data_IF_487130730882
#
_entry.id   IF_487130730882
#
_cell.length_a   1.000
_cell.length_b   1.000
_cell.length_c   1.000
_cell.angle_alpha   90.00
_cell.angle_beta   90.00
_cell.angle_gamma   90.00
#
_symmetry.space_group_name_H-M   'P 1'
#
loop_
_entity.id
_entity.type
_entity.pdbx_description
1 polymer ?
#
# COMPACT_ATOMS: atom_id res chain seq x y z
N UNK A 1 -13.96 9.75 4.18
CA UNK A 1 -14.60 9.50 2.98
C UNK A 1 -13.39 9.74 2.26
N UNK A 2 -12.15 10.39 2.01
CA UNK A 2 -11.53 10.39 0.98
C UNK A 2 -10.39 9.13 1.21
N UNK A 3 -10.22 8.43 2.55
CA UNK A 3 -9.73 7.18 2.63
C UNK A 3 -9.99 6.49 2.09
N UNK A 4 -11.57 5.45 2.26
CA UNK A 4 -12.37 5.04 1.77
C UNK A 4 -12.43 4.63 0.32
N UNK A 5 -12.38 6.15 -0.72
CA UNK A 5 -12.46 6.16 -1.93
C UNK A 5 -10.55 5.80 -2.71
N UNK A 6 -10.16 6.12 -1.65
CA UNK A 6 -8.79 6.08 -2.53
C UNK A 6 -8.37 4.27 -2.03
N UNK A 7 -8.94 3.79 -1.16
CA UNK A 7 -8.94 2.41 -0.24
C UNK A 7 -9.71 1.55 -1.57
N UNK A 8 -10.98 2.28 -2.30
CA UNK A 8 -11.57 1.45 -3.73
C UNK A 8 -11.03 1.71 -4.89
N UNK A 9 -10.23 2.40 -4.78
CA UNK A 9 -9.43 2.92 -5.79
C UNK A 9 -8.85 2.20 -6.16
N UNK A 10 -7.37 1.61 -5.01
CA UNK A 10 -6.35 0.97 -5.46
C UNK A 10 -6.97 -0.56 -5.22
N UNK A 11 -8.28 -1.46 -4.17
CA UNK A 11 -8.58 -2.31 -4.30
C UNK A 11 -8.49 -2.92 -6.17
N UNK A 12 -8.85 -1.96 -6.90
CA UNK A 12 -9.57 -2.53 -8.13
C UNK A 12 -8.50 -1.97 -9.03
N UNK A 13 -7.66 -0.76 -9.19
CA UNK A 13 -6.57 -0.79 -10.04
C UNK A 13 -5.17 -1.29 -9.83
N UNK A 14 -4.84 -2.88 -8.59
CA UNK A 14 -3.65 -3.68 -9.21
C UNK A 14 -3.81 -5.01 -10.04
N UNK A 15 -4.54 -4.21 -11.32
CA UNK A 15 -4.38 -5.33 -12.53
C UNK A 15 -3.38 -5.31 -12.81
N UNK A 16 -1.80 -5.56 -12.52
CA UNK A 16 -0.93 -6.16 -12.41
C UNK A 16 -0.63 -7.42 -11.92
N UNK A 17 -1.45 -7.98 -10.80
CA UNK A 17 -1.29 -9.05 -9.87
C UNK A 17 -2.07 -10.09 -10.45
N UNK A 18 -3.03 -9.82 -11.64
CA UNK A 18 -3.35 -10.95 -12.13
C UNK A 18 -3.44 -11.17 -13.55
N UNK A 19 -1.79 -10.42 -14.16
CA UNK A 19 -1.44 -10.61 -15.00
C UNK A 19 -1.30 -12.53 -15.64
N UNK A 20 -0.86 -12.86 -14.39
CA UNK A 20 -0.68 -14.69 -14.55
C UNK A 20 -2.11 -15.25 -14.77
N UNK A 21 -3.29 -14.85 -14.48
CA UNK A 21 -4.66 -15.35 -14.64
C UNK A 21 -4.43 -15.57 -16.40
N UNK A 22 -4.51 -14.57 -16.90
CA UNK A 22 -4.53 -14.13 -18.40
C UNK A 22 -3.36 -14.67 -19.63
N UNK A 23 -2.35 -14.64 -18.98
CA UNK A 23 -1.13 -14.34 -19.45
C UNK A 23 -0.68 -15.38 -20.77
N UNK A 24 -1.06 -16.78 -20.40
CA UNK A 24 -1.13 -18.03 -20.88
C UNK A 24 -2.22 -17.76 -22.34
N UNK A 25 -3.84 -17.45 -22.23
CA UNK A 25 -4.07 -16.99 -23.13
C UNK A 25 -3.84 -16.27 -24.17
N UNK A 26 -3.11 -14.71 -23.66
CA UNK A 26 -2.75 -13.98 -24.54
C UNK A 26 -1.74 -14.09 -25.58
N UNK A 27 -0.87 -15.36 -24.87
CA UNK A 27 0.44 -15.64 -25.49
C UNK A 27 -0.54 -16.79 -26.40
N UNK A 28 -1.42 -17.87 -26.46
CA UNK A 28 -1.65 -18.39 -27.12
C UNK A 28 -2.69 -17.41 -28.43
N UNK A 29 -3.28 -16.71 -28.18
CA UNK A 29 -4.03 -15.96 -28.82
C UNK A 29 -2.98 -14.83 -30.16
N UNK A 30 -1.75 -14.89 -29.54
CA UNK A 30 -0.55 -14.31 -30.18
C UNK A 30 0.34 -15.17 -31.15
N UNK A 31 0.24 -16.36 -30.74
CA UNK A 31 0.80 -17.08 -31.37
C UNK A 31 2.76 -16.74 -31.16
N UNK A 32 3.11 -16.32 -29.64
CA UNK A 32 4.21 -15.77 -29.23
C UNK A 32 5.19 -16.59 -28.40
N UNK A 33 6.03 -16.53 -28.55
CA UNK A 33 7.17 -17.05 -27.87
C UNK A 33 7.18 -16.76 -25.98
N UNK A 34 7.54 -17.67 -25.49
CA UNK A 34 7.80 -16.96 -23.80
C UNK A 34 8.66 -16.02 -23.61
N UNK A 35 9.26 -15.64 -24.01
CA UNK A 35 10.34 -14.47 -24.32
C UNK A 35 9.76 -13.19 -24.36
N UNK A 36 9.06 -13.36 -25.87
CA UNK A 36 7.97 -11.98 -25.80
C UNK A 36 6.63 -12.39 -25.11
N UNK A 37 5.72 -13.28 -24.09
CA UNK A 37 5.10 -12.58 -23.29
C UNK A 37 5.84 -11.98 -22.49
N UNK A 38 6.88 -12.40 -21.82
CA UNK A 38 7.71 -11.48 -20.66
C UNK A 38 8.13 -10.29 -21.13
N UNK A 39 8.79 -9.62 -22.45
CA UNK A 39 8.47 -8.49 -22.60
C UNK A 39 7.52 -7.63 -22.91
N UNK A 40 6.26 -8.34 -22.72
CA UNK A 40 4.99 -7.80 -22.71
C UNK A 40 4.72 -7.23 -20.86
N UNK A 41 5.11 -8.06 -20.19
CA UNK A 41 5.37 -8.10 -18.68
C UNK A 41 5.92 -6.81 -17.98
N UNK A 42 7.39 -7.03 -18.95
CA UNK A 42 7.69 -6.11 -18.96
C UNK A 42 7.72 -4.28 -19.21
N UNK A 43 6.88 -4.62 -20.81
CA UNK A 43 6.45 -3.68 -20.84
C UNK A 43 5.57 -2.44 -20.52
N UNK A 44 4.62 -3.53 -19.78
CA UNK A 44 3.87 -3.01 -18.56
C UNK A 44 4.03 -2.35 -17.11
N UNK A 45 5.57 -2.98 -16.88
CA UNK A 45 6.10 -2.45 -15.64
C UNK A 45 7.10 -1.07 -15.93
N UNK A 46 7.96 -1.42 -17.57
CA UNK A 46 7.86 0.08 -17.98
C UNK A 46 7.07 0.80 -17.68
N UNK A 47 5.89 1.10 -18.46
CA UNK A 47 4.88 2.19 -18.38
C UNK A 47 4.88 2.78 -17.12
N UNK A 48 4.82 1.71 -15.94
CA UNK A 48 4.98 2.14 -14.53
C UNK A 48 6.08 3.73 -13.83
N UNK A 49 7.36 3.39 -15.37
CA UNK A 49 8.33 4.21 -15.03
C UNK A 49 8.06 5.44 -15.73
N UNK A 50 6.89 5.90 -16.62
CA UNK A 50 6.94 7.29 -17.02
C UNK A 50 6.04 7.38 -15.98
N UNK A 51 5.37 7.19 -14.48
CA UNK A 51 4.48 7.96 -13.48
C UNK A 51 4.77 9.28 -13.33
N UNK A 52 6.47 9.60 -13.98
CA UNK A 52 6.33 11.25 -13.27
C UNK A 52 5.55 12.19 -14.27
N UNK A 53 4.23 11.70 -15.31
CA UNK A 53 3.98 12.59 -16.16
C UNK A 53 2.22 12.97 -15.65
N UNK A 54 1.95 11.66 -14.93
CA UNK A 54 1.28 12.18 -13.91
C UNK A 54 1.47 13.34 -12.86
N UNK A 55 2.38 13.29 -12.06
CA UNK A 55 2.85 13.94 -11.24
C UNK A 55 2.92 15.63 -11.98
N UNK A 56 3.63 16.01 -12.76
CA UNK A 56 3.25 16.92 -13.72
C UNK A 56 1.66 17.08 -14.42
N UNK A 57 1.00 16.40 -14.61
CA UNK A 57 -0.70 16.80 -15.19
C UNK A 57 -1.19 16.83 -14.19
N UNK A 58 -1.38 16.99 -12.66
CA UNK A 58 -1.40 16.92 -11.56
C UNK A 58 -1.33 19.08 -11.17
N UNK A 59 -0.19 18.96 -11.59
CA UNK A 59 0.00 20.63 -11.95
C UNK A 59 -0.61 21.29 -12.55
N UNK A 60 -1.41 21.04 -13.71
CA UNK A 60 -2.16 22.06 -14.59
C UNK A 60 -3.93 21.25 -14.80
N UNK A 61 -3.70 20.09 -14.00
CA UNK A 61 -5.48 19.59 -14.19
C UNK A 61 -5.86 19.10 -12.78
N UNK A 62 -7.18 19.28 -12.42
CA UNK A 62 -7.61 18.65 -11.47
C UNK A 62 -7.70 17.05 -11.41
N UNK A 63 -7.40 16.91 -10.10
CA UNK A 63 -7.29 15.56 -9.29
C UNK A 63 -8.42 14.50 -10.24
N UNK A 64 -9.42 14.94 -10.40
CA UNK A 64 -10.65 14.28 -11.07
C UNK A 64 -10.24 13.84 -12.47
N UNK A 65 -9.81 14.92 -13.26
CA UNK A 65 -9.61 14.93 -14.38
C UNK A 65 -8.85 14.21 -14.99
N UNK A 66 -7.17 14.04 -14.49
CA UNK A 66 -5.80 13.14 -13.68
C UNK A 66 -6.50 11.18 -13.89
N UNK A 67 -7.76 11.36 -12.91
CA UNK A 67 -8.30 10.09 -12.66
C UNK A 67 -8.61 9.44 -14.10
N UNK A 68 -9.63 10.43 -14.47
CA UNK A 68 -10.23 9.90 -15.48
C UNK A 68 -9.57 9.49 -16.96
N UNK A 69 -8.76 10.28 -16.65
CA UNK A 69 -7.15 10.35 -17.72
C UNK A 69 -6.85 8.72 -17.27
N UNK A 70 -6.38 8.82 -16.02
CA UNK A 70 -5.81 7.11 -15.70
C UNK A 70 -6.93 5.98 -15.96
N UNK A 71 -8.20 6.51 -15.85
CA UNK A 71 -9.42 5.32 -16.43
C UNK A 71 -9.12 4.99 -17.52
N UNK A 72 -9.40 6.12 -18.38
CA UNK A 72 -9.14 5.86 -20.22
C UNK A 72 -8.19 5.29 -21.05
N UNK A 73 -7.10 5.61 -20.19
CA UNK A 73 -5.50 5.03 -20.62
C UNK A 73 -6.11 3.59 -20.53
N UNK A 74 -6.35 3.33 -19.14
CA UNK A 74 -6.25 1.64 -18.95
C UNK A 74 -7.32 0.53 -19.83
N UNK A 75 -8.78 0.92 -20.01
CA UNK A 75 -9.58 0.76 -20.44
C UNK A 75 -9.23 0.33 -22.11
N UNK A 76 -8.51 1.79 -22.95
CA UNK A 76 -7.88 1.42 -23.62
C UNK A 76 -6.59 0.19 -23.84
N UNK A 77 -5.70 0.56 -23.01
CA UNK A 77 -4.41 -0.36 -22.42
C UNK A 77 -5.26 -1.74 -22.70
N UNK A 78 -5.99 -1.86 -21.83
CA UNK A 78 -6.82 -4.11 -21.75
C UNK A 78 -7.55 -3.61 -22.24
N UNK A 79 -8.62 -3.09 -23.02
CA UNK A 79 -10.01 -3.13 -23.82
C UNK A 79 -9.59 -3.53 -24.96
N UNK A 80 -8.39 -2.90 -25.44
CA UNK A 80 -7.88 -3.40 -26.92
C UNK A 80 -7.05 -5.05 -26.76
N UNK A 81 -6.30 -5.39 -25.71
CA UNK A 81 -6.01 -6.00 -25.29
C UNK A 81 -6.86 -7.67 -25.60
N UNK A 82 -7.65 -7.54 -24.33
CA UNK A 82 -9.32 -8.32 -24.65
C UNK A 82 -9.74 -8.58 -25.59
N UNK A 83 -10.48 -7.66 -26.84
CA UNK A 83 -10.68 -7.99 -28.25
C UNK A 83 -9.60 -8.59 -28.59
N UNK A 84 -8.46 -8.30 -28.56
CA UNK A 84 -7.62 -9.55 -29.47
C UNK A 84 -7.60 -11.06 -28.90
N UNK A 85 -7.76 -10.80 -27.10
CA UNK A 85 -7.85 -12.46 -26.73
C UNK A 85 -8.66 -13.21 -27.43
N UNK A 86 -10.01 -12.32 -27.75
CA UNK A 86 -11.56 -12.65 -27.83
C UNK A 86 -10.89 -13.41 -29.71
N UNK A 87 -10.26 -12.69 -30.18
CA UNK A 87 -9.77 -12.73 -31.51
C UNK A 87 -10.42 -11.98 -32.48
N UNK A 88 -11.30 -11.15 -31.87
CA UNK A 88 -12.10 -10.40 -32.77
C UNK A 88 -10.88 -9.16 -33.55
N UNK A 89 -10.08 -9.43 -33.09
CA UNK A 89 -9.00 -8.51 -33.68
C UNK A 89 -7.54 -8.89 -34.22
N UNK A 90 -6.59 -8.69 -34.74
CA UNK A 90 -5.45 -8.90 -34.76
C UNK A 90 -4.32 -8.08 -35.21
N UNK A 91 -3.32 -7.80 -33.15
CA UNK A 91 -2.63 -6.67 -33.69
C UNK A 91 -1.29 -7.31 -34.04
N UNK A 92 -0.03 -6.24 -34.51
CA UNK A 92 1.18 -6.85 -34.51
C UNK A 92 1.57 -6.11 -33.11
N UNK A 93 2.50 -6.79 -32.33
CA UNK A 93 3.52 -7.73 -31.28
C UNK A 93 3.78 -6.30 -31.07
N UNK A 94 4.38 -5.05 -31.66
CA UNK A 94 4.62 -3.82 -31.47
C UNK A 94 3.74 -3.14 -30.71
N UNK A 95 2.07 -3.34 -31.35
CA UNK A 95 1.05 -2.47 -30.71
C UNK A 95 0.38 -3.02 -29.49
N UNK A 96 0.56 -4.25 -29.11
CA UNK A 96 0.52 -5.00 -28.12
C UNK A 96 1.74 -4.40 -26.88
N UNK A 97 2.67 -4.71 -27.36
CA UNK A 97 4.13 -4.04 -26.19
C UNK A 97 3.36 -2.61 -25.90
N UNK A 98 2.92 -1.92 -26.65
CA UNK A 98 2.36 -0.14 -26.63
C UNK A 98 1.43 -0.24 -25.63
N UNK A 99 -0.06 -0.95 -25.81
CA UNK A 99 -0.98 -1.04 -25.19
C UNK A 99 -0.38 -2.16 -23.75
N UNK A 100 0.35 -2.58 -23.37
CA UNK A 100 0.93 -3.18 -22.34
C UNK A 100 1.40 -2.07 -21.31
N UNK A 101 2.86 -1.25 -22.22
CA UNK A 101 2.57 0.02 -21.65
C UNK A 101 1.89 1.06 -21.01
N UNK A 102 0.85 1.16 -21.88
CA UNK A 102 0.04 2.23 -21.47
C UNK A 102 -0.66 1.24 -20.31
N UNK A 103 -1.46 0.33 -20.30
CA UNK A 103 -2.50 -0.25 -19.14
C UNK A 103 -1.03 0.00 -17.84
N UNK A 104 0.23 -0.26 -18.21
CA UNK A 104 1.00 -0.06 -16.90
C UNK A 104 1.41 1.17 -16.51
N UNK A 105 1.21 2.45 -17.24
CA UNK A 105 0.88 4.05 -17.29
C UNK A 105 -0.24 3.97 -16.53
N UNK A 106 -1.42 3.59 -16.73
CA UNK A 106 -3.07 3.82 -16.04
C UNK A 106 -2.47 3.80 -14.63
N UNK A 107 -2.13 2.48 -14.27
CA UNK A 107 -1.69 1.65 -12.79
C UNK A 107 -1.22 3.07 -12.22
N UNK A 108 0.05 3.35 -12.54
CA UNK A 108 0.59 4.52 -12.02
C UNK A 108 -0.08 5.66 -11.79
N UNK A 109 -0.26 6.29 -12.35
CA UNK A 109 -1.76 7.60 -12.65
C UNK A 109 -2.41 7.21 -11.44
N UNK A 110 -2.84 6.03 -11.28
CA UNK A 110 -4.42 6.05 -10.33
C UNK A 110 -3.47 5.85 -8.93
N UNK A 111 -2.41 5.38 -9.00
CA UNK A 111 -1.68 4.82 -7.35
C UNK A 111 -1.06 6.80 -7.00
N UNK A 112 -0.53 7.95 -7.96
CA UNK A 112 -0.32 8.72 -8.00
C UNK A 112 -1.51 9.80 -7.37
N UNK A 113 -2.66 9.68 -8.11
CA UNK A 113 -3.88 10.06 -7.40
C UNK A 113 -4.27 10.00 -5.64
N UNK A 114 -4.22 8.75 -5.90
CA UNK A 114 -4.39 8.33 -4.38
C UNK A 114 -3.29 9.01 -3.46
N UNK A 115 -2.05 8.64 -3.96
CA UNK A 115 -0.82 9.44 -2.94
C UNK A 115 -0.92 10.64 -2.72
N UNK A 116 -1.49 11.53 -3.58
CA UNK A 116 -1.51 13.23 -3.31
C UNK A 116 -2.82 13.46 -2.34
N UNK A 117 -3.87 12.22 -2.76
CA UNK A 117 -4.99 12.65 -2.25
C UNK A 117 -4.94 12.19 -0.50
N UNK A 118 -4.09 11.08 -0.43
CA UNK A 118 -3.58 10.64 1.10
C UNK A 118 -2.62 11.88 2.08
N UNK A 119 -1.51 12.19 0.89
CA UNK A 119 -0.54 13.17 1.57
C UNK A 119 -1.51 14.32 1.54
N UNK A 120 -2.37 14.97 1.19
CA UNK A 120 -2.77 16.17 1.50
C UNK A 120 -3.99 16.73 2.30
N UNK A 121 -4.72 15.32 2.33
CA UNK A 121 -5.86 15.21 3.73
C UNK A 121 -5.12 14.40 4.91
N UNK A 122 -4.08 14.06 4.95
CA UNK A 122 -3.63 13.20 6.44
C UNK A 122 -2.57 13.59 6.54
N UNK A 123 -1.87 14.82 6.81
CA UNK A 123 -0.86 15.32 6.81
C UNK A 123 0.09 14.91 8.03
N UNK A 124 -0.57 14.55 9.51
CA UNK A 124 -0.22 13.91 10.76
C UNK A 124 0.04 12.46 10.39
N UNK A 125 -0.90 11.56 9.51
CA UNK A 125 -1.12 9.90 9.61
C UNK A 125 -1.14 9.43 8.11
N UNK A 126 0.19 10.51 7.13
CA UNK A 126 -0.09 10.30 5.59
C UNK A 126 1.20 9.06 6.06
N UNK A 127 1.67 8.35 6.09
CA UNK A 127 2.64 7.16 6.18
C UNK A 127 1.77 6.14 6.54
N UNK A 128 0.63 5.60 8.04
CA UNK A 128 -0.30 4.99 8.09
C UNK A 128 -1.81 5.30 6.86
N UNK A 129 -2.45 6.30 6.22
CA UNK A 129 -2.98 6.21 5.19
C UNK A 129 -2.17 5.63 3.87
N UNK A 130 -0.99 5.95 3.82
CA UNK A 130 -0.65 5.26 2.31
C UNK A 130 -0.42 4.24 2.84
N UNK A 131 0.23 2.84 3.37
CA UNK A 131 0.05 1.95 3.65
C UNK A 131 -1.33 0.75 3.42
N UNK A 132 -2.43 1.66 4.23
CA UNK A 132 -3.59 1.25 4.37
C UNK A 132 -3.52 1.19 2.93
N UNK A 133 -3.62 2.58 2.32
CA UNK A 133 -4.13 2.43 0.82
C UNK A 133 -4.06 1.47 0.00
N UNK A 134 -2.73 1.86 0.02
CA UNK A 134 -1.48 1.20 -1.16
C UNK A 134 -1.76 -0.49 -0.72
N UNK A 135 -1.75 -0.95 0.83
CA UNK A 135 -2.28 -2.26 0.70
C UNK A 135 -3.10 -2.91 -0.02
N UNK A 136 -4.32 -2.78 -0.13
CA UNK A 136 -5.33 -2.78 -1.08
C UNK A 136 -5.14 -3.13 -2.60
N UNK A 137 -4.33 -2.38 -2.87
CA UNK A 137 -3.55 -2.89 -4.10
C UNK A 137 -2.96 -4.39 -4.56
N UNK A 138 -2.69 -5.10 -3.43
CA UNK A 138 -2.03 -6.51 -3.45
C UNK A 138 -3.65 -7.15 -3.11
N UNK A 139 -4.37 -6.42 -2.70
CA UNK A 139 -5.81 -7.74 -2.38
C UNK A 139 -6.65 -7.82 -4.38
N UNK A 140 -6.35 -6.59 -5.16
CA UNK A 140 -7.19 -6.87 -6.65
C UNK A 140 -7.03 -8.15 -6.68
N UNK A 141 -6.24 -8.61 -7.14
CA UNK A 141 -5.72 -10.10 -7.74
C UNK A 141 -7.13 -11.22 -7.01
N UNK A 142 -7.29 -11.31 -5.75
CA UNK A 142 -8.35 -12.14 -5.11
C UNK A 142 -9.56 -11.53 -5.88
N UNK A 143 -9.60 -10.01 -5.49
CA UNK A 143 -11.22 -9.60 -5.64
C UNK A 143 -11.41 -9.92 -7.30
N UNK A 144 -10.27 -9.76 -8.12
CA UNK A 144 -10.53 -10.09 -9.67
C UNK A 144 -10.81 -11.23 -9.46
N UNK A 145 -10.34 -12.29 -9.27
CA UNK A 145 -10.77 -13.89 -9.04
C UNK A 145 -12.09 -14.32 -8.87
N UNK A 146 -12.83 -13.35 -7.47
CA UNK A 146 -14.32 -13.59 -6.98
C UNK A 146 -14.99 -12.99 -8.29
N UNK A 147 -14.89 -11.49 -8.37
CA UNK A 147 -15.71 -11.19 -9.73
C UNK A 147 -15.75 -12.43 -11.06
N UNK A 148 -14.40 -12.80 -11.36
CA UNK A 148 -14.51 -13.43 -12.56
C UNK A 148 -15.19 -15.08 -12.31
N UNK A 149 -15.29 -15.71 -11.32
CA UNK A 149 -16.02 -17.06 -10.76
C UNK A 149 -17.09 -16.56 -10.60
N UNK A 150 -18.00 -15.14 -10.00
CA UNK A 150 -18.70 -15.00 -9.83
C UNK A 150 -19.96 -14.90 -10.87
N UNK A 151 -19.16 -14.57 -12.66
CA UNK A 151 -19.97 -14.39 -13.47
C UNK A 151 -19.51 -15.29 -13.98
N UNK A 152 -18.16 -16.36 -14.10
CA UNK A 152 -18.16 -17.10 -15.04
C UNK A 152 -16.86 -17.65 -15.03
N UNK A 153 -16.90 -19.01 -13.91
CA UNK A 153 -16.12 -19.62 -13.44
C UNK A 153 -14.72 -20.01 -15.02
N UNK A 154 -15.77 -20.32 -15.73
CA UNK A 154 -15.00 -20.96 -16.85
C UNK A 154 -14.27 -20.34 -17.52
N UNK A 155 -14.54 -18.63 -18.20
CA UNK A 155 -14.30 -18.19 -18.82
C UNK A 155 -12.72 -16.96 -18.26
N UNK A 156 -11.38 -17.76 -18.51
CA UNK A 156 -10.58 -16.62 -17.98
C UNK A 156 -10.13 -15.59 -18.99
N UNK A 157 -10.67 -15.28 -19.97
CA UNK A 157 -10.56 -14.11 -20.60
C UNK A 157 -11.44 -12.73 -20.24
N UNK A 158 -12.29 -13.31 -18.71
CA UNK A 158 -13.17 -12.49 -18.60
C UNK A 158 -11.61 -11.32 -17.86
N UNK A 159 -10.79 -11.97 -16.97
CA UNK A 159 -9.69 -10.70 -16.54
C UNK A 159 -9.30 -9.42 -16.90
N UNK A 160 -8.90 -9.47 -18.34
CA UNK A 160 -8.74 -8.13 -19.20
C UNK A 160 -9.92 -6.95 -19.14
N UNK A 161 -10.84 -7.79 -19.35
CA UNK A 161 -12.56 -7.16 -19.60
C UNK A 161 -12.49 -6.68 -18.48
N UNK A 162 -12.29 -7.06 -17.08
CA UNK A 162 -12.61 -6.37 -16.09
C UNK A 162 -11.54 -5.68 -15.55
N UNK A 163 -10.39 -5.84 -15.95
CA UNK A 163 -9.06 -4.30 -15.99
C UNK A 163 -8.92 -3.45 -16.83
N UNK A 164 -10.01 -3.79 -17.94
CA UNK A 164 -10.53 -1.93 -18.94
C UNK A 164 -12.08 -1.72 -18.14
N UNK A 165 -12.77 -1.99 -17.55
CA UNK A 165 -14.01 -1.41 -16.91
C UNK A 165 -13.78 -1.15 -15.44
N UNK A 166 -13.41 -2.01 -14.71
CA UNK A 166 -13.89 -2.02 -13.56
C UNK A 166 -12.93 -0.44 -12.51
N UNK A 167 -11.62 -0.56 -13.23
CA UNK A 167 -11.28 1.37 -13.09
C UNK A 167 -11.78 1.96 -13.13
N UNK A 168 -12.59 2.11 -14.50
CA UNK A 168 -13.65 3.24 -15.13
C UNK A 168 -14.79 3.50 -14.42
N UNK A 169 -15.32 2.06 -13.87
CA UNK A 169 -16.30 2.31 -13.23
C UNK A 169 -16.00 3.05 -11.79
N UNK A 170 -15.16 2.60 -10.89
CA UNK A 170 -14.95 2.90 -9.55
C UNK A 170 -14.25 4.15 -9.41
N UNK A 171 -13.83 5.04 -10.65
CA UNK A 171 -13.68 6.22 -10.69
C UNK A 171 -14.46 6.72 -11.09
N UNK A 172 -15.57 6.34 -11.41
CA UNK A 172 -16.85 7.39 -11.48
C UNK A 172 -17.75 7.26 -9.90
N UNK A 173 -17.64 6.33 -9.02
CA UNK A 173 -17.88 5.84 -7.91
C UNK A 173 -17.27 6.98 -7.18
N UNK A 174 -16.15 7.21 -7.20
CA UNK A 174 -15.29 7.66 -6.24
C UNK A 174 -15.16 9.68 -6.55
N UNK A 175 -15.90 9.43 -7.72
CA UNK A 175 -15.61 11.12 -8.22
C UNK A 175 -16.18 12.19 -6.92
N UNK A 176 -17.60 11.86 -6.37
CA UNK A 176 -18.23 12.75 -5.62
C UNK A 176 -17.22 12.78 -4.22
N UNK A 177 -16.64 11.50 -3.90
CA UNK A 177 -15.84 12.14 -2.47
C UNK A 177 -14.49 12.89 -2.98
N UNK A 178 -13.67 13.04 -4.00
CA UNK A 178 -12.66 13.29 -5.04
C UNK A 178 -12.99 14.75 -5.15
N UNK A 179 -14.36 15.32 -5.93
CA UNK A 179 -14.89 16.42 -5.44
C UNK A 179 -15.19 17.28 -4.11
N UNK A 180 -15.58 17.01 -3.05
CA UNK A 180 -15.75 17.20 -1.93
C UNK A 180 -14.61 17.44 -1.06
N UNK A 181 -13.30 17.33 -1.87
CA UNK A 181 -12.44 17.40 -0.37
C UNK A 181 -12.68 18.68 0.25
N UNK A 182 -12.38 18.41 1.81
CA UNK A 182 -12.69 19.39 2.47
C UNK A 182 -11.04 19.94 2.38
N UNK A 183 -11.43 21.52 3.00
CA UNK A 183 -10.06 21.87 2.84
C UNK A 183 -8.65 21.82 3.98
N UNK A 184 -7.60 21.52 3.56
CA UNK A 184 -6.62 21.11 4.53
C UNK A 184 -6.93 22.26 6.07
N UNK A 185 -7.33 20.87 7.11
CA UNK A 185 -7.46 21.77 8.41
C UNK A 185 -6.61 21.25 9.30
N UNK A 186 -5.70 21.83 10.14
CA UNK A 186 -4.71 21.46 10.85
C UNK A 186 -5.95 20.92 12.12
N UNK A 187 -5.53 19.77 12.28
CA UNK A 187 -6.75 19.63 13.62
C UNK A 187 -5.90 19.65 15.24
N UNK A 188 -6.51 20.46 15.97
CA UNK A 188 -6.11 20.05 17.39
C UNK A 188 -5.99 19.00 17.49
N UNK A 189 -5.25 18.62 18.89
CA UNK A 189 -4.03 17.91 19.41
C UNK A 189 -4.81 16.60 20.35
N UNK A 190 -6.39 16.90 20.27
CA UNK A 190 -7.01 15.91 20.46
C UNK A 190 -7.83 15.10 20.22
N UNK A 191 -7.92 15.44 18.41
CA UNK A 191 -8.24 15.22 17.65
C UNK A 191 -7.48 13.64 17.00
N UNK A 192 -5.57 14.18 17.02
CA UNK A 192 -4.89 13.19 16.54
C UNK A 192 -4.96 11.84 17.17
N UNK A 193 -5.52 11.84 18.74
CA UNK A 193 -5.76 10.69 19.36
C UNK A 193 -7.17 9.64 18.98
N UNK A 194 -7.70 10.54 18.50
CA UNK A 194 -9.17 10.52 17.86
C UNK A 194 -8.99 9.70 16.60
N UNK A 195 -8.06 9.88 15.58
CA UNK A 195 -7.47 9.60 14.66
C UNK A 195 -6.99 8.06 14.46
N UNK A 196 -5.65 8.06 15.63
CA UNK A 196 -4.79 6.90 16.15
C UNK A 196 -6.01 5.81 15.86
N UNK A 197 -7.04 5.55 16.59
CA UNK A 197 -8.15 4.48 16.85
C UNK A 197 -8.98 4.08 15.83
N UNK A 198 -9.23 5.27 15.22
CA UNK A 198 -9.91 5.37 13.31
C UNK A 198 -9.05 4.29 12.80
N UNK A 199 -7.64 4.77 12.92
CA UNK A 199 -6.88 3.95 11.66
C UNK A 199 -6.44 2.84 11.96
N UNK A 200 -6.37 2.23 13.85
CA UNK A 200 -6.26 1.12 14.19
C UNK A 200 -7.85 0.44 13.84
N UNK A 201 -8.91 0.65 13.71
CA UNK A 201 -9.96 0.47 13.36
C UNK A 201 -9.90 -0.71 11.84
N UNK A 202 -9.35 0.86 11.18
CA UNK A 202 -9.62 0.67 9.44
C UNK A 202 -8.33 -0.49 9.22
N UNK A 203 -7.35 -0.58 9.87
CA UNK A 203 -6.32 -1.64 10.13
C UNK A 203 -6.88 -2.88 10.52
N UNK A 204 -7.53 -3.18 11.87
CA UNK A 204 -8.34 -4.15 11.62
C UNK A 204 -9.28 -4.74 10.53
N UNK A 205 -10.02 -3.71 10.13
CA UNK A 205 -10.41 -4.45 8.98
C UNK A 205 -10.41 -4.61 7.79
N UNK A 206 -9.24 -4.13 7.81
CA UNK A 206 -8.05 -3.95 6.73
C UNK A 206 -7.51 -5.85 6.80
N UNK A 207 -7.07 -5.80 7.60
CA UNK A 207 -6.42 -7.40 8.35
C UNK A 207 -7.58 -8.76 7.97
N UNK A 208 -8.64 -8.37 8.57
CA UNK A 208 -9.58 -9.30 8.53
C UNK A 208 -9.85 -9.30 6.56
N UNK A 209 -10.46 -8.41 5.93
CA UNK A 209 -10.47 -8.84 4.38
C UNK A 209 -9.58 -8.87 3.74
N UNK A 210 -8.32 -8.60 4.24
CA UNK A 210 -7.07 -9.86 3.57
C UNK A 210 -6.99 -11.07 3.82
N UNK A 211 -6.94 -11.57 5.18
CA UNK A 211 -7.15 -12.87 5.91
C UNK A 211 -8.95 -13.54 5.57
N UNK A 212 -9.97 -13.20 5.01
CA UNK A 212 -11.03 -13.53 4.68
C UNK A 212 -11.06 -13.29 3.36
N UNK A 213 -10.30 -12.55 2.41
CA UNK A 213 -10.09 -13.14 0.82
C UNK A 213 -8.86 -14.23 0.74
N UNK A 214 -7.51 -14.61 1.55
CA UNK A 214 -6.68 -15.38 1.26
C UNK A 214 -7.62 -17.05 1.89
N UNK A 215 -8.26 -17.14 2.48
CA UNK A 215 -8.87 -18.16 2.94
C UNK A 215 -10.07 -18.65 2.81
N UNK A 216 -10.81 -17.73 1.77
CA UNK A 216 -11.98 -17.86 1.41
C UNK A 216 -12.15 -18.23 0.04
N UNK A 217 -10.97 -17.34 -0.85
CA UNK A 217 -10.94 -17.50 -2.27
C UNK A 217 -10.61 -19.28 -2.75
N UNK A 218 -10.01 -19.89 -2.49
CA UNK A 218 -9.98 -21.38 -2.77
C UNK A 218 -11.61 -21.90 -2.96
N UNK A 219 -12.51 -21.51 -2.27
CA UNK A 219 -13.48 -22.17 -2.29
C UNK A 219 -14.77 -21.30 -2.95
N UNK A 220 -14.29 -20.59 -3.74
CA UNK A 220 -15.11 -19.89 -5.33
C UNK A 220 -15.22 -20.61 -6.35
N UNK A 221 -14.78 -21.58 -6.74
CA UNK A 221 -14.99 -22.36 -7.67
C UNK A 221 -16.36 -22.64 -8.18
N UNK A 222 -18.01 -22.57 -7.11
CA UNK A 222 -18.84 -22.35 -7.94
C UNK A 222 -19.34 -21.10 -7.52
N UNK A 223 -20.08 -20.93 -8.52
CA UNK A 223 -20.56 -19.01 -8.78
C UNK A 223 -21.34 -18.72 -8.10
N UNK A 224 -22.57 -19.27 -7.62
CA UNK A 224 -23.07 -19.24 -6.37
C UNK A 224 -22.15 -18.60 -4.91
N UNK A 225 -20.81 -19.96 -4.61
CA UNK A 225 -20.21 -19.40 -3.46
C UNK A 225 -19.58 -18.24 -4.05
N UNK A 226 -19.37 -17.94 -4.74
CA UNK A 226 -17.79 -16.50 -5.68
C UNK A 226 -19.22 -15.53 -5.19
N UNK A 227 -20.25 -15.63 -5.99
CA UNK A 227 -21.30 -14.17 -5.10
C UNK A 227 -21.31 -14.00 -4.25
N UNK A 228 -21.50 -14.84 -3.60
CA UNK A 228 -21.83 -15.01 -1.56
C UNK A 228 -20.65 -14.18 -1.25
N UNK A 229 -19.67 -14.93 -1.35
CA UNK A 229 -17.94 -14.38 -1.11
C UNK A 229 -17.54 -12.90 -1.46
N UNK A 230 -18.07 -12.73 -2.52
CA UNK A 230 -17.97 -10.95 -3.34
C UNK A 230 -19.16 -10.38 -2.72
N UNK A 231 -20.07 -11.07 -2.27
CA UNK A 231 -21.32 -9.82 -1.51
C UNK A 231 -20.29 -9.61 -0.26
N UNK A 232 -19.61 -10.57 0.72
CA UNK A 232 -18.74 -10.51 1.57
C UNK A 232 -17.76 -9.46 1.30
N UNK A 233 -17.01 -9.75 0.51
CA UNK A 233 -16.19 -8.59 0.41
C UNK A 233 -16.10 -7.08 0.15
N UNK A 234 -17.71 -7.41 -0.41
CA UNK A 234 -17.84 -5.73 -1.24
C UNK A 234 -18.61 -5.40 0.06
N UNK A 235 -19.31 -6.13 1.13
CA UNK A 235 -19.12 -5.69 2.43
C UNK A 235 -18.65 -5.07 3.32
N UNK A 236 -17.38 -5.84 3.59
CA UNK A 236 -16.42 -5.30 4.24
C UNK A 236 -15.14 -4.47 3.77
N UNK A 237 -15.22 -3.86 2.36
CA UNK A 237 -14.58 -2.69 1.84
C UNK A 237 -15.39 -1.30 1.97
N UNK A 238 -17.14 -1.85 2.24
CA UNK A 238 -18.39 -0.66 2.28
C UNK A 238 -18.10 -0.30 3.72
N UNK A 239 -17.93 -1.38 4.48
CA UNK A 239 -17.92 -1.22 6.31
C UNK A 239 -17.76 0.55 6.92
N UNK A 240 -16.08 0.73 6.62
CA UNK A 240 -15.24 1.66 6.62
C UNK A 240 -16.31 3.57 6.38
N UNK A 241 -17.22 2.86 5.56
CA UNK A 241 -18.40 3.87 5.36
C UNK A 241 -19.25 4.63 6.46
N UNK A 242 -19.10 3.21 7.57
CA UNK A 242 -20.10 3.26 8.50
C UNK A 242 -19.69 4.03 9.78
N UNK A 243 -18.49 4.45 9.47
CA UNK A 243 -17.37 4.84 10.61
C UNK A 243 -17.93 6.30 11.45
N UNK A 244 -18.24 7.44 10.28
CA UNK A 244 -18.69 8.67 10.79
C UNK A 244 -20.15 8.47 11.36
N UNK A 245 -20.62 7.90 11.19
CA UNK A 245 -22.24 7.52 12.07
C UNK A 245 -22.13 6.54 13.24
N UNK A 246 -21.24 5.67 13.34
CA UNK A 246 -20.98 5.14 14.75
C UNK A 246 -19.78 6.37 15.72
N UNK A 247 -19.05 7.09 15.13
CA UNK A 247 -18.58 7.44 15.93
C UNK A 247 -19.37 8.88 16.69
N UNK A 248 -20.72 9.03 15.56
CA UNK A 248 -21.17 10.30 15.83
C UNK A 248 -22.53 9.74 16.78
N UNK A 249 -22.60 8.35 16.73
CA UNK A 249 -24.08 8.19 17.64
C UNK A 249 -23.16 7.80 18.94
N UNK A 250 -21.66 7.41 19.33
CA UNK A 250 -20.91 7.06 20.20
C UNK A 250 -21.05 8.78 20.91
N UNK A 251 -20.58 9.42 20.28
CA UNK A 251 -20.09 11.02 20.57
C UNK A 251 -21.69 11.32 21.33
N UNK A 252 -22.65 11.01 20.75
CA UNK A 252 -24.10 11.87 20.98
C UNK A 252 -24.13 10.71 22.29
N UNK A 253 -24.21 9.22 22.37
CA UNK A 253 -24.73 8.91 23.74
C UNK A 253 -23.78 8.85 24.54
N UNK A 254 -22.08 8.86 24.67
CA UNK A 254 -21.68 9.36 26.26
C UNK A 254 -21.81 10.93 26.19
N UNK A 255 -22.26 11.80 25.20
CA UNK A 255 -23.22 13.20 25.96
C UNK A 255 -24.34 12.69 26.87
N UNK A 256 -25.17 11.95 26.19
CA UNK A 256 -26.64 11.84 26.65
C UNK A 256 -26.82 11.15 27.93
N UNK A 257 -25.55 9.96 28.25
CA UNK A 257 -25.16 9.23 29.63
C UNK A 257 -24.35 10.59 30.39
N UNK A 258 -24.01 10.67 30.03
CA UNK A 258 -23.16 12.08 31.02
C UNK A 258 -23.96 12.64 31.46
N UNK A 259 -24.67 13.64 30.71
CA UNK A 259 -25.82 14.64 31.06
C UNK A 259 -27.09 13.90 31.72
N UNK A 260 -26.73 12.60 31.46
CA UNK A 260 -28.26 11.61 32.43
C UNK A 260 -27.56 11.54 33.97
N UNK A 261 -26.39 11.47 34.10
CA UNK A 261 -25.26 11.23 35.73
C UNK A 261 -25.27 12.05 36.05
N UNK A 262 -24.90 13.45 35.53
CA UNK A 262 -24.76 14.46 36.01
C UNK A 262 -26.31 15.40 36.75
N UNK A 263 -27.21 15.20 36.00
CA UNK A 263 -28.60 15.26 36.48
C UNK A 263 -29.54 14.44 37.19
N UNK A 264 -28.65 13.29 37.41
CA UNK A 264 -29.16 11.97 38.71
C UNK A 264 -28.66 12.40 40.36
N UNK A 265 -27.29 13.23 40.20
CA UNK A 265 -26.99 13.35 41.70
C UNK A 265 -26.51 14.60 41.86
N UNK A 266 -28.25 14.98 42.23
CA UNK A 266 -28.21 16.32 42.74
C UNK A 266 -28.95 16.06 44.63
N UNK A 267 -28.30 14.75 44.89
CA UNK A 267 -29.54 14.81 46.50
C UNK A 267 -28.48 13.50 47.16
N UNK A 268 -26.88 13.57 47.17
CA UNK A 268 -26.37 13.86 48.34
C UNK A 268 -24.66 14.43 49.12
N UNK A 269 -24.96 15.58 49.38
CA UNK A 269 -23.65 15.90 49.87
C UNK A 269 -22.76 14.76 50.32
N UNK A 270 -21.65 14.61 50.13
CA UNK A 270 -20.21 14.39 50.95
C UNK A 270 -18.97 14.43 50.38
N UNK A 271 -18.96 15.64 50.91
CA UNK A 271 -17.19 15.81 50.81
C UNK A 271 -16.10 14.47 50.32
N UNK A 272 -15.55 14.58 49.44
CA UNK A 272 -14.02 14.31 49.56
C UNK A 272 -12.95 15.74 48.86
N UNK A 273 -12.58 16.19 49.66
CA UNK A 273 -11.42 17.47 48.79
C UNK A 273 -9.98 16.77 48.97
N UNK A 274 -10.04 16.42 47.08
CA UNK A 274 -8.79 15.65 46.66
C UNK A 274 -8.51 15.94 44.75
N UNK A 275 -8.88 16.66 44.66
CA UNK A 275 -8.37 16.66 42.93
C UNK A 275 -8.51 18.27 42.24
N UNK A 276 -8.32 18.91 43.53
CA UNK A 276 -7.74 20.77 43.01
C UNK A 276 -6.77 21.04 44.47
N UNK A 277 -5.79 20.08 44.18
CA UNK A 277 -4.29 20.84 45.15
C UNK A 277 -3.26 20.72 44.29
N UNK A 278 -3.14 20.01 43.52
CA UNK A 278 -1.90 19.74 42.00
C UNK A 278 -1.12 20.64 41.35
N UNK A 279 -2.02 22.02 41.12
CA UNK A 279 -1.74 23.12 40.38
C UNK A 279 -1.65 24.13 40.56
N UNK A 280 -1.65 24.46 42.37
CA UNK A 280 -1.13 25.75 42.68
C UNK A 280 0.01 26.00 43.53
N UNK A 281 1.34 24.93 42.99
CA UNK A 281 2.07 25.04 44.41
C UNK A 281 3.73 25.35 43.20
N UNK A 282 3.89 25.18 42.27
CA UNK A 282 4.77 26.14 41.20
C UNK A 282 4.82 27.09 40.70
N UNK A 283 3.98 27.90 40.96
CA UNK A 283 4.17 29.44 40.57
C UNK A 283 3.61 30.82 41.51
N UNK A 284 4.47 30.99 42.40
CA UNK A 284 4.63 32.27 42.84
C UNK A 284 5.62 32.17 44.23
N UNK A 285 6.67 32.79 44.50
CA UNK A 285 7.04 33.81 45.51
C UNK A 285 8.60 33.77 45.29
N UNK A 286 8.73 35.05 44.92
CA UNK A 286 10.32 35.62 45.27
C UNK A 286 9.67 36.71 46.44
N UNK A 287 10.18 37.02 47.33
CA UNK A 287 11.43 38.32 47.25
C UNK A 287 12.49 38.60 48.08
N UNK A 288 13.65 39.71 47.06
CA UNK A 288 14.44 40.24 48.10
C UNK A 288 15.42 39.90 48.84
N UNK A 289 16.42 40.20 48.76
CA UNK A 289 17.53 41.19 48.30
C UNK A 289 18.50 41.12 49.35
N UNK A 290 19.96 41.80 48.90
CA UNK A 290 20.80 42.57 49.25
C UNK A 290 22.48 42.37 48.24
N UNK A 291 22.83 43.63 47.28
CA UNK A 291 24.25 44.22 47.29
C UNK A 291 25.16 43.37 47.08
N UNK A 292 25.93 43.42 46.24
CA UNK A 292 26.99 43.54 45.41
C UNK A 292 28.69 43.51 46.48
N UNK A 293 29.82 43.20 45.91
CA UNK A 293 30.29 43.11 44.20
C UNK A 293 31.36 42.25 44.30
N UNK A 294 32.04 41.43 43.58
CA UNK A 294 33.36 41.82 42.69
C UNK A 294 33.72 40.45 41.78
N UNK A 295 34.78 41.32 40.69
CA UNK A 295 34.98 40.13 39.52
C UNK A 295 35.80 38.90 40.21
N UNK A 296 35.72 37.70 38.88
CA UNK A 296 36.75 36.89 39.43
C UNK A 296 36.13 35.24 38.08
N UNK A 297 37.35 35.47 37.34
CA UNK A 297 37.52 34.60 35.83
C UNK A 297 37.17 33.39 36.65
N UNK A 298 37.07 32.26 35.80
CA UNK A 298 36.87 31.04 36.03
C UNK A 298 36.33 29.57 35.03
N UNK A 299 37.14 29.38 34.52
CA UNK A 299 36.79 28.41 33.56
C UNK A 299 35.84 27.19 34.15
N UNK A 300 34.88 26.40 33.83
CA UNK A 300 34.23 25.23 33.78
C UNK A 300 34.13 24.54 32.42
N UNK A 301 34.73 23.58 31.93
CA UNK A 301 35.49 22.88 31.17
C UNK A 301 33.48 22.02 30.69
N UNK A 302 33.18 21.65 29.64
CA UNK A 302 32.22 20.43 29.52
C UNK A 302 33.46 19.49 28.75
N UNK A 303 32.90 18.38 29.26
CA UNK A 303 33.47 17.05 29.09
C UNK A 303 33.42 16.84 28.23
N UNK A 304 33.98 16.90 26.75
CA UNK A 304 33.49 16.11 25.92
C UNK A 304 34.23 15.22 25.83
N UNK A 305 33.72 13.82 25.89
CA UNK A 305 34.94 12.81 25.43
C UNK A 305 34.89 12.74 23.84
N UNK A 306 35.68 13.31 23.20
CA UNK A 306 36.44 12.76 22.05
C UNK A 306 36.92 11.20 21.56
N UNK A 307 36.21 10.49 20.82
CA UNK A 307 36.16 9.57 20.21
C UNK A 307 36.93 9.51 18.63
N UNK A 308 37.89 9.63 18.39
CA UNK A 308 39.05 10.12 17.11
C UNK A 308 38.18 9.27 16.43
N UNK A 309 37.56 9.99 15.19
CA UNK A 309 38.00 9.24 13.56
C UNK A 309 37.97 8.77 13.14
N UNK A 310 36.44 8.04 12.00
CA UNK A 310 36.39 7.53 10.84
C UNK A 310 36.16 8.35 10.11
N UNK A 311 36.43 8.63 9.15
CA UNK A 311 36.42 9.57 7.81
C UNK A 311 35.24 9.54 7.16
N UNK A 312 34.03 8.61 7.18
CA UNK A 312 32.92 8.33 7.10
C UNK A 312 31.55 8.95 7.84
N UNK A 313 31.94 9.23 9.14
CA UNK A 313 30.97 9.97 10.02
C UNK A 313 30.36 11.01 9.56
N UNK A 314 31.41 12.10 9.30
CA UNK A 314 30.93 13.50 9.22
C UNK A 314 30.33 13.52 7.40
N UNK A 315 29.44 12.63 6.82
CA UNK A 315 29.37 12.59 5.30
C UNK A 315 27.73 12.41 6.17
N UNK A 316 27.67 11.61 6.41
CA UNK A 316 25.72 11.06 6.82
C UNK A 316 25.30 11.97 7.75
N UNK A 317 25.98 12.85 8.43
CA UNK A 317 25.47 13.54 9.55
C UNK A 317 24.70 14.69 9.11
N UNK A 318 25.40 15.21 7.91
CA UNK A 318 25.32 16.48 7.01
C UNK A 318 23.89 16.47 6.03
N UNK A 319 23.67 15.07 5.98
CA UNK A 319 22.73 14.96 4.91
C UNK A 319 21.15 14.46 5.26
N UNK A 320 21.16 14.54 6.59
CA UNK A 320 19.41 14.24 7.07
C UNK A 320 18.46 15.36 6.61
N UNK A 321 17.79 14.90 5.63
CA UNK A 321 16.35 15.63 5.64
C UNK A 321 15.89 16.62 6.88
N UNK A 322 15.91 17.99 7.35
CA UNK A 322 15.56 18.05 8.44
C UNK A 322 14.21 18.33 8.52
N UNK A 323 13.43 17.58 7.62
CA UNK A 323 11.96 17.44 8.45
C UNK A 323 11.24 16.45 7.36
N UNK A 324 11.28 14.90 7.80
CA UNK A 324 10.59 13.90 7.05
C UNK A 324 9.55 14.19 6.47
N UNK A 325 9.22 14.60 5.58
CA UNK A 325 7.95 15.11 4.74
C UNK A 325 7.17 16.85 4.86
N UNK A 326 8.23 16.98 4.36
CA UNK A 326 8.67 18.56 3.68
C UNK A 326 8.52 18.13 2.24
N UNK A 327 7.69 18.90 1.27
CA UNK A 327 7.84 18.71 -0.19
C UNK A 327 9.13 19.43 -0.64
N UNK A 328 10.25 18.64 -0.99
CA UNK A 328 11.59 18.80 -1.49
C UNK A 328 11.81 19.33 -2.93
N UNK A 329 12.36 19.94 -3.47
CA UNK A 329 12.67 19.93 -5.25
C UNK A 329 12.87 18.59 -5.54
N UNK A 330 13.02 18.42 -6.68
CA UNK A 330 13.87 16.76 -7.39
C UNK A 330 14.91 16.86 -7.68
N UNK A 331 15.30 18.26 -7.92
CA UNK A 331 16.41 18.75 -8.16
C UNK A 331 17.46 18.38 -6.84
N UNK A 332 17.00 18.71 -6.06
CA UNK A 332 17.51 18.52 -4.57
C UNK A 332 18.03 16.98 -4.00
N UNK A 333 16.77 16.26 -4.54
CA UNK A 333 16.42 15.06 -3.59
C UNK A 333 17.75 14.21 -5.06
N UNK A 334 17.73 13.97 -5.89
CA UNK A 334 18.79 13.30 -7.00
C UNK A 334 20.06 13.81 -6.59
N UNK A 335 20.13 14.83 -5.95
CA UNK A 335 21.91 15.03 -5.49
C UNK A 335 22.25 14.41 -3.98
N UNK A 336 21.50 14.12 -4.07
CA UNK A 336 21.42 13.26 -2.10
C UNK A 336 21.74 11.47 -2.58
N UNK A 337 22.82 10.98 -1.43
CA UNK A 337 23.25 9.45 -1.65
C UNK A 337 22.20 9.15 -1.07
N UNK A 338 21.40 9.35 -0.38
CA UNK A 338 19.94 8.89 0.24
C UNK A 338 19.06 8.37 -0.88
N UNK A 339 18.98 9.44 -1.77
CA UNK A 339 18.47 9.02 -3.03
C UNK A 339 18.46 7.54 -3.78
N UNK A 340 19.69 7.54 -3.80
CA UNK A 340 20.75 6.73 -4.79
C UNK A 340 20.29 5.08 -4.10
N UNK A 341 20.68 4.98 -2.48
CA UNK A 341 20.45 4.18 -2.32
C UNK A 341 19.28 3.69 -2.26
N UNK A 342 18.28 4.65 -2.02
CA UNK A 342 16.75 3.93 -2.10
C UNK A 342 16.17 3.44 -3.17
N UNK A 343 17.03 4.04 -4.39
CA UNK A 343 16.76 4.08 -5.78
C UNK A 343 17.01 2.08 -6.19
N UNK A 344 18.65 2.04 -5.67
CA UNK A 344 19.15 0.80 -6.00
C UNK A 344 18.47 -0.10 -5.17
N UNK A 345 18.28 0.02 -3.91
CA UNK A 345 17.39 -1.14 -2.73
C UNK A 345 15.94 -1.75 -3.69
N UNK A 346 15.15 -0.27 -4.43
CA UNK A 346 14.17 -0.51 -4.69
C UNK A 346 14.34 -1.14 -6.27
N UNK A 347 15.29 -0.77 -6.83
CA UNK A 347 16.00 -1.45 -8.52
C UNK A 347 16.14 -2.87 -8.00
N UNK A 348 16.24 -3.09 -6.87
CA UNK A 348 16.97 -4.78 -6.80
C UNK A 348 15.90 -5.08 -6.26
N UNK A 349 15.00 -4.87 -5.08
CA UNK A 349 14.27 -5.70 -4.10
C UNK A 349 12.85 -5.58 -4.81
N UNK A 350 12.61 -4.54 -5.50
CA UNK A 350 11.21 -4.52 -6.44
C UNK A 350 10.88 -5.24 -7.33
N UNK A 351 12.13 -4.77 -8.34
CA UNK A 351 12.01 -5.29 -9.77
C UNK A 351 12.75 -6.92 -9.79
N UNK A 352 13.01 -7.52 -8.55
CA UNK A 352 13.17 -8.92 -8.44
C UNK A 352 11.32 -9.88 -8.07
N UNK A 353 10.61 -8.87 -7.44
CA UNK A 353 9.42 -9.10 -6.80
C UNK A 353 8.51 -9.25 -7.72
N UNK A 354 8.75 -7.81 -9.08
CA UNK A 354 7.89 -7.80 -10.12
C UNK A 354 7.92 -8.90 -11.44
N UNK A 355 9.17 -9.77 -11.75
CA UNK A 355 9.64 -10.42 -12.57
C UNK A 355 8.81 -11.84 -11.63
N UNK A 356 9.67 -11.79 -10.53
CA UNK A 356 8.56 -13.32 -9.71
C UNK A 356 7.23 -13.28 -10.14
N UNK A 357 6.15 -12.27 -9.51
CA UNK A 357 4.67 -12.06 -10.16
C UNK A 357 4.87 -12.13 -11.16
N UNK A 358 5.23 -11.71 -12.13
CA UNK A 358 5.06 -11.59 -14.03
C UNK A 358 5.09 -13.13 -14.73
N UNK A 359 6.10 -13.77 -13.84
CA UNK A 359 6.55 -15.48 -14.10
C UNK A 359 5.28 -16.29 -13.33
N UNK A 360 5.06 -15.69 -12.29
CA UNK A 360 4.32 -16.60 -11.41
C UNK A 360 3.40 -18.01 -11.75
N UNK A 361 2.49 -18.05 -12.95
CA UNK A 361 1.81 -18.81 -13.85
C UNK A 361 2.50 -19.72 -14.73
N UNK A 362 3.66 -19.43 -15.20
CA UNK A 362 4.33 -20.16 -15.76
C UNK A 362 5.45 -20.98 -14.79
N UNK A 363 5.90 -20.53 -13.46
CA UNK A 363 6.32 -21.40 -12.59
C UNK A 363 5.69 -22.53 -12.53
N UNK A 364 4.60 -21.84 -12.03
CA UNK A 364 3.33 -22.68 -11.46
C UNK A 364 3.38 -24.11 -12.58
N UNK A 365 3.08 -23.46 -13.71
CA UNK A 365 2.72 -24.80 -14.46
C UNK A 365 4.37 -25.54 -14.87
N UNK A 366 5.58 -25.29 -14.35
CA UNK A 366 6.68 -25.81 -14.83
C UNK A 366 7.29 -26.64 -13.39
N UNK A 367 6.47 -26.37 -12.51
CA UNK A 367 6.38 -27.62 -11.21
C UNK A 367 5.53 -28.35 -11.68
N UNK A 368 4.63 -28.60 -12.38
CA UNK A 368 3.42 -29.29 -12.45
C UNK A 368 2.17 -28.73 -11.76
N UNK A 369 2.31 -27.56 -11.04
CA UNK A 369 1.36 -26.96 -10.46
C UNK A 369 0.11 -25.99 -11.06
N UNK A 370 0.36 -26.26 -12.50
CA UNK A 370 -0.56 -25.68 -13.26
C UNK A 370 -2.25 -25.18 -13.05
N UNK A 371 -2.61 -26.51 -12.21
CA UNK A 371 -4.27 -26.50 -11.77
C UNK A 371 -4.39 -25.15 -10.57
N UNK A 372 -3.23 -24.86 -10.21
CA UNK A 372 -3.55 -24.18 -8.80
C UNK A 372 -2.81 -22.88 -8.92
N UNK A 373 -2.61 -21.93 -10.22
CA UNK A 373 -1.95 -20.82 -10.22
C UNK A 373 -2.84 -19.92 -9.57
N UNK A 374 -3.96 -19.87 -9.85
CA UNK A 374 -4.45 -19.14 -8.66
C UNK A 374 -4.50 -18.95 -7.46
N UNK A 375 -4.24 -19.88 -6.85
CA UNK A 375 -3.83 -20.04 -5.55
C UNK A 375 -2.55 -19.53 -5.48
N UNK A 376 -1.40 -19.66 -5.68
CA UNK A 376 -0.33 -19.06 -6.07
C UNK A 376 -0.13 -17.71 -6.14
N UNK A 377 -1.07 -17.06 -7.05
CA UNK A 377 -1.25 -15.53 -7.41
C UNK A 377 -1.96 -15.46 -6.03
N UNK A 378 -2.85 -15.89 -5.39
CA UNK A 378 -3.93 -14.86 -4.57
C UNK A 378 -2.60 -15.28 -3.36
N UNK A 379 -2.14 -16.64 -2.89
CA UNK A 379 -0.86 -15.96 -1.81
C UNK A 379 -0.13 -15.12 -1.68
N UNK A 380 0.68 -15.00 -3.47
CA UNK A 380 1.51 -13.50 -3.94
C UNK A 380 1.13 -12.43 -3.42
N UNK A 381 0.07 -12.05 -4.00
CA UNK A 381 -0.73 -10.77 -3.71
C UNK A 381 -1.29 -10.70 -2.05
N UNK A 382 -1.71 -11.75 -1.41
CA UNK A 382 -2.09 -11.66 0.09
C UNK A 382 -0.92 -11.27 0.76
N UNK A 383 0.18 -11.92 0.51
CA UNK A 383 1.68 -11.31 1.02
C UNK A 383 2.43 -9.65 0.68
N UNK A 384 1.84 -9.69 -0.31
CA UNK A 384 2.45 -8.15 -1.10
C UNK A 384 1.22 -7.12 -0.18
N UNK A 385 -0.11 -7.91 0.15
CA UNK A 385 -1.18 -6.61 0.99
C UNK A 385 -0.47 -6.28 2.28
N UNK A 386 -0.70 -7.87 2.82
CA UNK A 386 0.26 -7.35 4.68
C UNK A 386 0.98 -6.98 4.37
N UNK A 387 2.17 -7.03 3.65
CA UNK A 387 3.41 -6.64 3.23
C UNK A 387 3.53 -4.99 3.79
N UNK A 388 2.62 -4.50 2.81
CA UNK A 388 2.58 -3.34 2.98
C UNK A 388 1.60 -2.31 3.92
N UNK A 389 0.52 -3.26 4.29
CA UNK A 389 -0.29 -2.68 5.37
C UNK A 389 0.80 -2.77 6.88
N UNK A 390 1.69 -3.69 7.09
CA UNK A 390 2.36 -4.06 7.91
C UNK A 390 3.94 -2.84 8.25
N UNK A 391 3.85 -2.35 6.66
CA UNK A 391 4.77 -0.84 6.47
C UNK A 391 4.70 -0.17 7.44
N UNK A 392 3.47 0.36 8.07
CA UNK A 392 3.64 1.38 9.10
C UNK A 392 3.24 1.19 10.04
N UNK A 393 3.54 -0.75 10.30
CA UNK A 393 3.63 -1.15 11.37
C UNK A 393 4.62 -0.48 12.73
N UNK A 394 5.37 0.25 12.46
CA UNK A 394 6.21 1.30 13.74
C UNK A 394 5.66 2.31 13.80
N UNK A 395 4.76 3.18 13.20
CA UNK A 395 4.41 4.11 13.27
C UNK A 395 3.17 3.74 14.77
N UNK A 396 2.36 2.64 14.75
CA UNK A 396 1.64 2.19 15.77
C UNK A 396 3.13 1.62 16.58
N UNK A 397 3.77 0.96 16.52
CA UNK A 397 4.59 0.04 17.33
C UNK A 397 5.53 1.44 18.13
N UNK A 398 5.55 2.72 18.24
CA UNK A 398 6.58 3.56 18.45
C UNK A 398 7.04 3.50 20.15
N UNK A 399 5.60 2.46 20.87
CA UNK A 399 6.04 2.02 22.41
C UNK A 399 6.63 0.74 22.43
N UNK A 400 6.72 -0.21 21.56
CA UNK A 400 8.10 -1.61 21.73
C UNK A 400 8.20 -1.61 20.51
N UNK A 401 10.01 -1.45 20.48
CA UNK A 401 10.79 -1.48 19.87
C UNK A 401 10.69 -2.82 18.72
N UNK A 402 10.60 -2.54 17.80
CA UNK A 402 10.18 -3.49 16.17
C UNK A 402 11.23 -3.36 15.14
N UNK A 403 12.03 -2.53 15.10
CA UNK A 403 13.23 -2.72 14.01
C UNK A 403 13.28 -4.08 13.24
N UNK A 404 12.55 -5.23 13.56
CA UNK A 404 12.96 -7.00 13.45
C UNK A 404 12.11 -7.55 13.01
N UNK A 405 10.83 -7.42 13.00
CA UNK A 405 9.50 -7.36 12.38
C UNK A 405 9.52 -7.35 10.91
N UNK A 406 10.55 -6.57 10.14
CA UNK A 406 9.99 -6.01 8.58
C UNK A 406 11.60 -7.32 8.12
N UNK A 407 12.52 -7.61 8.79
CA UNK A 407 13.30 -8.55 8.99
C UNK A 407 12.93 -9.81 9.15
N UNK A 408 11.75 -10.01 9.90
CA UNK A 408 11.57 -11.49 10.21
C UNK A 408 10.56 -11.97 8.73
N UNK A 409 10.35 -10.64 8.25
CA UNK A 409 9.51 -11.27 6.85
C UNK A 409 10.12 -11.30 5.16
N UNK A 410 11.17 -10.63 5.67
CA UNK A 410 12.23 -11.14 4.72
C UNK A 410 12.94 -12.24 4.66
N UNK A 411 13.17 -12.53 6.17
CA UNK A 411 13.77 -13.92 6.55
C UNK A 411 12.68 -14.93 6.58
N UNK A 412 11.37 -14.35 6.85
CA UNK A 412 10.97 -16.01 6.33
C UNK A 412 10.52 -16.40 5.67
N UNK A 413 10.46 -15.33 4.00
CA UNK A 413 10.62 -15.54 3.16
C UNK A 413 11.86 -16.20 2.46
N UNK A 414 13.24 -16.18 2.71
CA UNK A 414 14.24 -16.88 2.79
C UNK A 414 14.49 -18.17 3.76
N UNK A 415 13.82 -18.00 4.82
CA UNK A 415 13.93 -19.31 5.47
C UNK A 415 13.08 -20.50 5.20
N UNK A 416 11.30 -19.77 4.37
CA UNK A 416 10.80 -20.74 3.74
C UNK A 416 11.45 -21.77 2.27
N UNK A 417 12.07 -20.12 1.76
CA UNK A 417 12.89 -21.42 0.58
C UNK A 417 14.38 -22.14 1.15
N UNK A 418 14.88 -21.48 2.22
CA UNK A 418 16.10 -22.43 2.89
C UNK A 418 15.26 -23.97 3.65
N UNK A 419 14.12 -23.52 3.81
CA UNK A 419 13.71 -24.69 4.73
C UNK A 419 13.42 -26.15 3.05
N UNK A 420 13.00 -25.37 2.27
CA UNK A 420 12.47 -26.08 1.05
C UNK A 420 13.39 -26.59 0.89
N UNK A 421 15.06 -26.02 0.84
CA UNK A 421 16.49 -26.50 0.93
C UNK A 421 17.06 -27.67 1.41
N UNK A 422 16.52 -28.03 2.69
CA UNK A 422 16.81 -28.66 3.74
C UNK A 422 15.95 -30.24 3.49
N UNK A 423 15.01 -30.24 2.70
CA UNK A 423 14.56 -31.79 1.96
C UNK A 423 15.07 -32.17 0.80
N UNK A 424 15.87 -31.26 0.39
CA UNK A 424 16.33 -31.42 -1.00
C UNK A 424 17.64 -32.78 -0.96
N UNK A 425 18.09 -32.88 -0.15
CA UNK A 425 19.13 -33.85 0.24
C UNK A 425 19.25 -35.56 -1.21
N UNK A 426 17.93 -35.81 -1.51
CA UNK A 426 17.39 -36.91 -2.94
C UNK A 426 17.06 -35.92 -3.96
N UNK A 427 17.58 -34.28 -3.90
CA UNK A 427 17.52 -34.16 -5.13
C UNK A 427 18.64 -33.16 -5.73
N UNK A 428 20.01 -33.69 -4.95
CA UNK A 428 21.22 -33.29 -5.64
C UNK A 428 21.43 -33.82 -7.40
N UNK A 429 20.69 -34.93 -7.85
CA UNK A 429 20.88 -34.67 -9.44
C UNK A 429 20.38 -34.42 -10.14
N UNK A 430 19.00 -33.95 -9.86
CA UNK A 430 17.91 -32.76 -10.43
C UNK A 430 18.72 -31.40 -10.29
N UNK A 431 19.63 -31.26 -10.11
CA UNK A 431 20.18 -29.37 -9.55
C UNK A 431 21.42 -29.58 -10.66
N UNK A 432 21.41 -30.21 -10.98
CA UNK A 432 23.00 -30.76 -12.65
C UNK A 432 22.45 -29.90 -13.98
N UNK A 433 20.72 -30.19 -14.00
CA UNK A 433 20.00 -29.24 -14.83
C UNK A 433 19.96 -28.06 -15.09
N UNK A 434 19.75 -27.33 -13.44
CA UNK A 434 19.81 -26.14 -13.61
C UNK A 434 21.01 -25.21 -14.06
N UNK A 435 22.13 -25.49 -13.68
CA UNK A 435 23.59 -25.27 -14.19
C UNK A 435 23.52 -25.51 -15.53
N UNK A 436 23.11 -25.99 -16.18
CA UNK A 436 23.17 -26.62 -17.53
C UNK A 436 22.27 -25.76 -18.58
N UNK A 437 21.44 -25.04 -17.93
CA UNK A 437 20.30 -24.24 -18.80
C UNK A 437 20.98 -23.01 -18.67
N UNK A 438 21.44 -22.20 -17.92
CA UNK A 438 22.49 -21.01 -17.84
C UNK A 438 24.02 -20.95 -18.74
N UNK A 439 24.66 -22.00 -19.44
CA UNK A 439 25.23 -22.02 -20.31
C UNK A 439 24.53 -22.50 -21.36
N UNK A 440 23.65 -22.05 -22.03
CA UNK A 440 22.85 -22.35 -23.47
C UNK A 440 21.83 -21.73 -23.92
N UNK A 441 21.71 -20.40 -22.31
CA UNK A 441 21.00 -19.56 -22.80
C UNK A 441 21.67 -17.79 -22.59
N UNK A 442 23.10 -18.19 -23.24
CA UNK A 442 24.03 -17.12 -23.43
C UNK A 442 24.69 -17.89 -24.96
#
# INVERSE_FOLDING_TARGET
>A
MILVATTWIQAFTGTNFDFSSYSSDLKTALGISQVQLNYLAVASDMGKAFGWCSGVSLRYLPLWAVMFMAAFIGLFGYGVQWLLIQQIISLPYFLVFFLSLLAGCSICWFNTVCYVLCIGNFQSNRALALALTISFNGVSAALYTLIANAIDPDDDTLYLFLNALVPLFISGVTLLPVLRQPPPQQLPPDAIKRDSRIFLFLNGVAVLTGLYLLLLNPFSYVSYRARLLLAGAILLLVLPLCLPGIVYARDWAQRVISSRISLNGSTFGLVNVDDLELHKELIGSEPAGINAPTNGNGNRSIFILRAEDGCCGNVMEKDQLTVLGEEHSARLLVRRWDFWLYYLAYLCGGTIGLVYSNNLGQISQSLGFGTQTSAFVTLYSSCSFFGRLLAAGPDFLREYVLTRIQLLFTVMHVFYLLRTHRNALSCREKFRFWFSVHDKII
#
